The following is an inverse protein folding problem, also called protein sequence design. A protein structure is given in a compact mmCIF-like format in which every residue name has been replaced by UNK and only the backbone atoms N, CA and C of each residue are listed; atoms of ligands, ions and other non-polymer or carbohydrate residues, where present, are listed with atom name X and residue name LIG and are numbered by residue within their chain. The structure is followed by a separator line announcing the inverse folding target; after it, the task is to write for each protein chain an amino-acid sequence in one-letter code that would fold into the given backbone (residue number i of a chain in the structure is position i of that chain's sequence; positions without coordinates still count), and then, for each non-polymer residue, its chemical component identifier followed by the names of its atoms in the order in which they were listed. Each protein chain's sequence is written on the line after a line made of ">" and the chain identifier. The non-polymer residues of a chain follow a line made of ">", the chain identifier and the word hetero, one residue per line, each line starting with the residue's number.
data_IF_569337502114
#
_entry.id   IF_569337502114
#
_cell.length_a   1.000
_cell.length_b   1.000
_cell.length_c   1.000
_cell.angle_alpha   90.00
_cell.angle_beta   90.00
_cell.angle_gamma   90.00
#
_symmetry.space_group_name_H-M   'P 1'
#
loop_
_entity.id
_entity.type
_entity.pdbx_description
1 polymer ?
#
# COMPACT_ATOMS: atom_id res chain seq x y z
N UNK A 1 -30.66 -6.46 11.88
CA UNK A 1 -32.33 -6.46 12.05
C UNK A 1 -32.98 -6.16 10.97
N UNK A 2 -33.98 -7.55 10.80
CA UNK A 2 -34.45 -7.31 9.50
C UNK A 2 -35.85 -8.06 10.15
N UNK A 3 -36.92 -7.12 10.00
CA UNK A 3 -38.66 -7.56 10.48
C UNK A 3 -38.70 -8.59 8.98
N UNK A 4 -39.68 -9.03 8.63
CA UNK A 4 -39.96 -9.90 7.83
C UNK A 4 -39.73 -9.56 6.70
N UNK A 5 -40.29 -8.37 6.53
CA UNK A 5 -40.07 -7.77 5.18
C UNK A 5 -39.30 -6.39 4.88
N UNK A 6 -38.18 -6.53 5.53
CA UNK A 6 -37.15 -5.40 5.73
C UNK A 6 -35.73 -5.96 5.20
N UNK A 7 -35.23 -5.87 4.54
CA UNK A 7 -33.85 -6.50 3.99
C UNK A 7 -32.71 -4.65 4.39
N UNK A 8 -31.87 -5.24 5.56
CA UNK A 8 -30.84 -4.11 5.20
C UNK A 8 -29.48 -4.93 5.64
N UNK A 9 -28.47 -4.21 4.72
CA UNK A 9 -27.05 -4.95 4.39
C UNK A 9 -26.48 -3.81 4.33
N UNK A 10 -25.19 -3.98 4.75
CA UNK A 10 -23.55 -3.19 3.98
C UNK A 10 -22.49 -4.11 3.76
N UNK A 11 -21.91 -3.71 2.81
CA UNK A 11 -20.85 -4.50 2.44
C UNK A 11 -19.76 -3.70 2.18
N UNK A 12 -18.77 -4.29 2.85
CA UNK A 12 -17.58 -3.49 2.23
C UNK A 12 -16.31 -4.46 1.59
N UNK A 13 -15.82 -4.15 0.90
CA UNK A 13 -14.53 -4.41 -0.09
C UNK A 13 -13.30 -3.38 -0.01
N UNK A 14 -12.02 -4.10 0.30
CA UNK A 14 -11.04 -3.87 0.81
C UNK A 14 -9.96 -4.66 0.51
N UNK A 15 -8.43 -4.12 0.56
CA UNK A 15 -7.44 -4.91 -0.21
C UNK A 15 -7.14 -6.15 1.44
N UNK A 16 -7.43 -6.03 2.59
CA UNK A 16 -7.75 -6.88 3.64
C UNK A 16 -8.54 -6.98 4.11
N UNK A 17 -9.26 -7.85 4.76
CA UNK A 17 -10.56 -8.22 5.88
C UNK A 17 -10.46 -6.82 6.51
N UNK A 18 -9.32 -7.26 7.63
CA UNK A 18 -9.38 -6.05 8.53
C UNK A 18 -8.49 -4.82 8.63
N UNK A 19 -8.67 -4.12 9.69
CA UNK A 19 -7.99 -3.00 9.93
C UNK A 19 -7.45 -2.01 8.48
N UNK A 20 -8.16 -2.07 7.47
CA UNK A 20 -7.68 -1.38 5.96
C UNK A 20 -9.28 -0.78 5.80
N UNK A 21 -8.90 0.58 5.17
CA UNK A 21 -9.65 1.30 4.47
C UNK A 21 -10.61 0.44 3.42
N UNK A 22 -11.41 0.80 2.77
CA UNK A 22 -12.21 0.28 2.11
C UNK A 22 -12.14 1.10 0.63
N UNK A 23 -12.51 0.31 -0.66
CA UNK A 23 -12.01 0.53 -1.81
C UNK A 23 -13.68 1.08 -2.33
N UNK A 24 -14.70 0.47 -1.75
CA UNK A 24 -15.95 0.57 -1.99
C UNK A 24 -16.78 0.06 -0.78
N UNK A 25 -17.50 1.12 0.09
CA UNK A 25 -18.49 0.36 0.79
C UNK A 25 -20.07 0.79 0.56
N UNK A 26 -20.93 -0.29 0.16
CA UNK A 26 -22.43 0.14 0.02
C UNK A 26 -23.45 -0.44 1.29
N UNK A 27 -24.64 0.47 1.26
CA UNK A 27 -25.49 0.52 2.24
C UNK A 27 -26.44 0.15 1.31
N UNK A 28 -27.56 -0.97 1.85
CA UNK A 28 -28.89 -1.17 1.00
C UNK A 28 -29.76 -1.43 2.46
N UNK A 29 -30.95 -0.96 1.83
CA UNK A 29 -32.32 -0.98 2.84
C UNK A 29 -32.93 -0.95 2.25
N UNK A 30 -34.21 -2.07 1.99
CA UNK A 30 -35.16 -2.47 1.01
C UNK A 30 -36.48 -2.77 1.85
N UNK A 31 -37.14 -2.30 1.60
CA UNK A 31 -38.68 -3.12 1.73
C UNK A 31 -39.32 -4.07 0.92
N UNK A 32 -39.03 -5.45 1.04
CA UNK A 32 -39.39 -6.68 -0.24
C UNK A 32 -40.14 -7.38 0.16
N UNK A 33 -41.01 -7.99 -0.52
CA UNK A 33 -42.19 -8.93 -0.36
C UNK A 33 -41.61 -9.98 -0.34
N UNK A 34 -41.86 -11.29 0.65
CA UNK A 34 -41.13 -12.53 0.32
C UNK A 34 -41.29 -13.33 -0.18
N UNK A 35 -42.57 -13.41 -1.32
CA UNK A 35 -43.08 -14.22 -1.84
C UNK A 35 -42.70 -14.02 -3.17
N UNK A 36 -42.84 -12.80 -3.58
CA UNK A 36 -43.06 -12.25 -5.06
C UNK A 36 -41.45 -11.61 -5.60
N UNK A 37 -40.95 -11.13 -4.05
CA UNK A 37 -39.62 -9.85 -4.40
C UNK A 37 -39.80 -8.83 -5.27
N UNK A 38 -41.44 -7.98 -4.45
CA UNK A 38 -41.87 -6.91 -5.23
C UNK A 38 -40.84 -5.97 -4.00
N UNK A 39 -40.51 -4.77 -4.32
CA UNK A 39 -39.68 -3.42 -4.01
C UNK A 39 -40.96 -3.05 -3.26
N UNK A 40 -41.61 -2.60 -1.87
CA UNK A 40 -42.92 -2.35 -1.68
C UNK A 40 -42.76 -0.90 -1.59
N UNK A 41 -41.57 -0.24 -1.46
CA UNK A 41 -41.41 0.89 -1.06
C UNK A 41 -40.12 1.85 -1.70
N UNK A 42 -39.86 2.97 -1.72
CA UNK A 42 -38.57 3.08 -2.26
C UNK A 42 -37.41 3.03 -1.28
N UNK A 43 -36.40 2.06 -2.54
CA UNK A 43 -35.40 1.74 -1.23
C UNK A 43 -34.08 2.54 -1.21
N UNK A 44 -33.23 2.28 -0.16
CA UNK A 44 -32.19 3.40 -0.24
C UNK A 44 -30.92 2.59 -0.44
N UNK A 45 -30.00 3.28 -1.27
CA UNK A 45 -28.56 2.50 -1.48
C UNK A 45 -27.92 3.63 -1.49
N UNK A 46 -26.87 3.44 -0.67
CA UNK A 46 -26.14 4.26 -0.16
C UNK A 46 -24.51 3.57 -0.19
N UNK A 47 -23.18 4.41 -1.17
CA UNK A 47 -21.98 4.06 -1.50
C UNK A 47 -21.27 4.94 -1.47
N UNK A 48 -20.02 4.56 -0.95
CA UNK A 48 -18.91 5.48 -0.49
C UNK A 48 -17.81 4.86 -1.27
N UNK A 49 -16.94 5.71 -1.62
CA UNK A 49 -15.18 5.13 -2.27
C UNK A 49 -15.72 5.37 -3.32
N UNK A 50 -16.27 6.38 -4.12
CA UNK A 50 -16.56 7.00 -5.81
C UNK A 50 -15.80 7.51 -6.49
N UNK A 51 -15.93 8.80 -5.43
CA UNK A 51 -15.31 10.39 -6.12
C UNK A 51 -15.75 10.91 -4.93
N UNK A 52 -15.31 10.36 -3.82
CA UNK A 52 -15.08 11.40 -2.33
C UNK A 52 -16.12 11.87 -1.29
N UNK A 53 -17.02 11.31 -2.58
CA UNK A 53 -18.80 11.76 -2.25
C UNK A 53 -19.45 10.72 -1.51
N UNK A 54 -20.57 10.63 -0.70
CA UNK A 54 -21.18 9.65 -0.24
C UNK A 54 -22.22 9.72 -1.44
N UNK A 55 -22.89 8.75 -2.19
CA UNK A 55 -23.36 8.78 -3.11
C UNK A 55 -24.83 7.81 -2.74
N UNK A 56 -25.94 8.63 -3.03
CA UNK A 56 -26.97 8.06 -3.21
C UNK A 56 -28.22 7.90 -4.45
N UNK A 57 -27.79 6.29 -4.96
CA UNK A 57 -28.27 5.72 -6.44
C UNK A 57 -29.88 6.27 -6.43
N UNK A 58 -30.18 7.32 -6.50
CA UNK A 58 -31.67 7.76 -7.16
C UNK A 58 -32.23 7.42 -7.81
N UNK A 59 -31.99 7.20 -8.79
CA UNK A 59 -32.41 7.05 -10.26
C UNK A 59 -32.71 5.44 -10.33
N UNK A 60 -31.68 4.78 -9.45
CA UNK A 60 -31.74 3.15 -9.28
C UNK A 60 -33.12 3.01 -8.31
N UNK A 61 -32.93 3.48 -6.76
CA UNK A 61 -33.80 3.58 -6.04
C UNK A 61 -35.23 3.89 -6.53
N UNK A 62 -35.39 4.62 -7.50
CA UNK A 62 -36.88 4.95 -8.40
C UNK A 62 -36.85 4.15 -9.43
N UNK A 63 -35.96 3.28 -10.11
CA UNK A 63 -36.79 2.78 -11.21
C UNK A 63 -36.58 1.13 -10.38
N UNK A 64 -36.43 0.78 -8.95
CA UNK A 64 -36.52 -0.49 -8.04
C UNK A 64 -37.90 -0.06 -7.97
N UNK A 65 -38.27 0.95 -7.37
CA UNK A 65 -40.06 0.81 -6.92
C UNK A 65 -40.99 0.54 -7.50
N UNK A 66 -41.30 -0.36 -6.92
CA UNK A 66 -42.97 -1.48 -7.18
C UNK A 66 -42.52 -2.55 -8.19
N UNK A 67 -41.14 -2.59 -8.47
CA UNK A 67 -40.64 -3.77 -9.29
C UNK A 67 -40.15 -5.22 -8.24
N UNK A 68 -40.38 -6.29 -9.20
CA UNK A 68 -39.65 -7.36 -8.15
C UNK A 68 -38.01 -7.65 -8.76
N UNK A 69 -37.55 -7.58 -7.90
CA UNK A 69 -36.00 -7.87 -7.61
C UNK A 69 -35.67 -9.42 -8.20
N UNK A 70 -36.83 -10.15 -8.49
CA UNK A 70 -36.24 -11.70 -8.73
C UNK A 70 -36.55 -11.52 -10.32
N UNK A 71 -36.78 -10.96 -11.17
CA UNK A 71 -36.73 -11.01 -12.58
C UNK A 71 -35.73 -10.06 -13.05
N UNK A 72 -35.01 -11.13 -13.71
CA UNK A 72 -34.02 -10.83 -14.04
C UNK A 72 -33.67 -9.22 -15.40
N UNK A 73 -34.72 -9.24 -16.05
CA UNK A 73 -34.94 -8.24 -16.72
C UNK A 73 -34.59 -7.15 -16.14
N UNK A 74 -35.69 -6.69 -15.19
CA UNK A 74 -35.08 -5.61 -14.20
C UNK A 74 -33.78 -5.85 -13.33
N UNK A 75 -33.22 -6.62 -13.00
CA UNK A 75 -32.11 -6.88 -11.85
C UNK A 75 -30.98 -6.24 -13.36
N UNK A 76 -31.05 -6.71 -14.33
CA UNK A 76 -30.24 -5.78 -15.55
C UNK A 76 -30.34 -4.62 -15.94
N UNK A 77 -31.91 -4.30 -15.90
CA UNK A 77 -31.64 -2.73 -16.04
C UNK A 77 -32.11 -1.60 -14.44
N UNK A 78 -31.65 -2.03 -13.71
CA UNK A 78 -31.07 -1.60 -12.23
C UNK A 78 -29.61 -1.23 -12.35
N UNK A 79 -29.05 -2.74 -12.92
CA UNK A 79 -27.44 -2.56 -12.91
C UNK A 79 -26.79 -1.96 -13.76
N UNK A 80 -27.61 -1.30 -15.15
CA UNK A 80 -27.04 -0.33 -15.88
C UNK A 80 -27.55 0.64 -15.53
N UNK A 81 -28.70 1.18 -14.97
CA UNK A 81 -28.84 2.68 -14.53
C UNK A 81 -27.94 2.62 -13.37
N UNK A 82 -27.71 1.93 -11.97
CA UNK A 82 -26.65 2.08 -11.23
C UNK A 82 -25.44 2.30 -11.88
N UNK A 83 -24.89 1.44 -12.96
CA UNK A 83 -23.55 1.93 -13.63
C UNK A 83 -23.47 2.86 -14.19
N UNK A 84 -24.92 3.90 -14.68
CA UNK A 84 -24.59 5.15 -14.84
C UNK A 84 -24.68 6.06 -14.19
N UNK A 85 -24.89 5.79 -12.68
CA UNK A 85 -25.16 6.86 -11.54
C UNK A 85 -23.75 6.52 -11.34
N UNK A 86 -23.10 5.57 -11.11
CA UNK A 86 -22.11 5.27 -10.51
C UNK A 86 -20.56 5.77 -11.87
N UNK A 87 -19.47 7.10 -11.20
CA UNK A 87 -18.93 7.90 -12.13
C UNK A 87 -17.70 7.89 -10.92
N UNK A 88 -16.60 7.12 -11.57
CA UNK A 88 -15.74 7.18 -10.19
C UNK A 88 -14.64 8.46 -10.74
N UNK A 89 -13.60 8.86 -9.33
CA UNK A 89 -12.98 9.98 -9.56
C UNK A 89 -11.54 9.26 -10.31
N UNK A 90 -10.58 9.77 -11.05
CA UNK A 90 -9.23 8.97 -10.92
C UNK A 90 -8.08 10.10 -10.23
N UNK A 91 -7.70 9.14 -9.34
CA UNK A 91 -6.53 9.31 -7.96
C UNK A 91 -5.56 8.20 -8.32
N UNK A 92 -4.06 8.52 -7.95
CA UNK A 92 -3.42 7.35 -8.05
C UNK A 92 -3.12 7.17 -6.70
N UNK A 93 -3.50 7.42 -5.68
CA UNK A 93 -3.56 6.44 -4.65
C UNK A 93 -4.73 5.42 -4.05
N UNK A 94 -5.72 5.26 -5.10
CA UNK A 94 -6.79 4.64 -5.24
C UNK A 94 -7.24 3.45 -6.08
N UNK A 95 -7.78 2.37 -6.15
CA UNK A 95 -7.90 1.22 -6.53
C UNK A 95 -8.50 1.89 -8.44
N UNK A 96 -7.91 1.52 -9.27
CA UNK A 96 -8.99 2.37 -10.74
C UNK A 96 -10.08 2.38 -10.68
N UNK A 97 -10.35 3.22 -11.34
CA UNK A 97 -12.24 3.71 -11.27
C UNK A 97 -12.87 2.61 -11.72
N UNK A 98 -13.00 1.55 -12.92
CA UNK A 98 -13.28 0.27 -13.64
C UNK A 98 -12.98 -0.63 -12.27
N UNK A 99 -11.98 -0.97 -11.22
CA UNK A 99 -11.95 -1.37 -10.54
C UNK A 99 -13.16 -1.34 -9.52
N UNK A 100 -13.31 0.23 -9.20
CA UNK A 100 -14.06 0.26 -8.03
C UNK A 100 -15.82 0.40 -8.46
N UNK A 101 -15.86 1.30 -9.84
CA UNK A 101 -17.21 0.99 -9.97
C UNK A 101 -17.77 -0.37 -10.39
N UNK A 102 -16.88 -1.75 -11.21
CA UNK A 102 -17.30 -2.81 -10.84
C UNK A 102 -17.38 -3.38 -9.63
N UNK A 103 -16.60 -3.27 -8.50
CA UNK A 103 -17.23 -3.12 -6.88
C UNK A 103 -18.55 -2.58 -6.89
N UNK A 104 -18.88 -1.61 -6.67
CA UNK A 104 -20.65 -1.37 -6.54
C UNK A 104 -21.55 -1.82 -7.09
N UNK A 105 -21.01 -2.04 -8.52
CA UNK A 105 -22.45 -2.80 -9.02
C UNK A 105 -22.60 -4.49 -8.72
N UNK A 106 -20.84 -4.75 -8.33
CA UNK A 106 -21.15 -6.20 -7.49
C UNK A 106 -21.58 -6.13 -6.46
N UNK A 107 -21.38 -5.41 -5.36
CA UNK A 107 -22.22 -5.00 -4.28
C UNK A 107 -23.42 -5.55 -4.11
N UNK A 108 -24.22 -4.46 -4.90
CA UNK A 108 -25.39 -4.41 -5.77
C UNK A 108 -26.10 -6.01 -5.86
N UNK A 109 -25.38 -6.62 -6.72
CA UNK A 109 -25.68 -7.72 -7.33
C UNK A 109 -25.86 -8.65 -5.68
N UNK A 110 -24.44 -8.92 -5.36
CA UNK A 110 -24.52 -9.69 -3.74
C UNK A 110 -25.82 -9.46 -3.27
N UNK A 111 -26.11 -8.00 -2.82
CA UNK A 111 -27.20 -7.72 -1.95
C UNK A 111 -28.87 -8.47 -2.73
N UNK A 112 -28.66 -8.57 -3.87
CA UNK A 112 -30.04 -9.32 -4.72
C UNK A 112 -29.78 -10.41 -4.92
N UNK A 113 -28.74 -11.09 -4.52
CA UNK A 113 -28.32 -12.32 -4.51
C UNK A 113 -29.02 -13.29 -3.11
N UNK A 114 -28.74 -12.29 -2.28
CA UNK A 114 -29.12 -12.44 -0.77
C UNK A 114 -30.81 -12.54 -0.20
N UNK A 115 -31.45 -11.24 -0.99
CA UNK A 115 -32.91 -11.34 -1.02
C UNK A 115 -33.66 -12.30 -1.59
N UNK A 116 -33.47 -12.47 -2.97
CA UNK A 116 -33.48 -13.47 -3.79
C UNK A 116 -33.13 -15.09 -3.70
N UNK A 117 -32.39 -15.62 -2.48
CA UNK A 117 -31.88 -16.81 -2.55
C UNK A 117 -32.62 -18.09 -2.76
N UNK A 118 -34.33 -18.14 -2.12
CA UNK A 118 -34.83 -18.98 -2.45
C UNK A 118 -35.32 -19.25 -4.41
N UNK A 119 -34.87 -18.04 -5.00
CA UNK A 119 -35.06 -18.00 -6.17
C UNK A 119 -34.13 -18.36 -7.56
N UNK A 120 -32.97 -18.07 -7.14
CA UNK A 120 -32.15 -18.31 -7.77
C UNK A 120 -31.42 -19.54 -8.01
N UNK A 121 -30.73 -20.11 -8.90
CA UNK A 121 -29.68 -21.47 -9.06
C UNK A 121 -29.17 -21.64 -8.23
N UNK A 122 -28.51 -22.50 -8.17
CA UNK A 122 -27.79 -23.01 -6.76
C UNK A 122 -26.17 -22.36 -6.90
N UNK A 123 -25.95 -22.37 -8.43
CA UNK A 123 -24.75 -21.95 -8.50
C UNK A 123 -24.34 -20.69 -8.08
N UNK A 124 -25.27 -19.87 -8.57
CA UNK A 124 -25.70 -18.29 -7.62
C UNK A 124 -25.24 -17.91 -6.26
N UNK A 125 -26.21 -19.07 -5.09
CA UNK A 125 -26.33 -18.52 -3.73
C UNK A 125 -25.15 -18.60 -2.80
N UNK A 126 -24.22 -18.58 -3.94
CA UNK A 126 -22.46 -18.52 -2.79
C UNK A 126 -22.80 -17.04 -2.88
N UNK A 127 -22.49 -16.26 -4.35
CA UNK A 127 -22.30 -14.89 -4.50
C UNK A 127 -23.05 -14.24 -3.29
N UNK A 128 -24.03 -14.59 -2.79
CA UNK A 128 -24.99 -13.89 -1.63
C UNK A 128 -24.48 -13.87 -0.07
N UNK A 129 -23.89 -14.99 -0.18
CA UNK A 129 -23.07 -14.62 1.56
C UNK A 129 -21.97 -14.56 1.83
N UNK A 130 -21.67 -14.40 3.14
CA UNK A 130 -20.79 -13.79 3.67
C UNK A 130 -19.62 -14.53 3.53
N UNK A 131 -18.12 -13.86 3.21
CA UNK A 131 -16.87 -14.92 3.18
C UNK A 131 -16.44 -15.27 4.95
N UNK A 132 -16.81 -16.18 5.14
CA UNK A 132 -16.16 -16.53 6.55
C UNK A 132 -14.66 -17.18 6.46
N UNK A 133 -14.06 -16.70 7.48
CA UNK A 133 -12.33 -17.44 7.83
C UNK A 133 -12.51 -18.44 8.97
N UNK A 134 -12.45 -19.70 8.72
CA UNK A 134 -12.41 -20.39 10.06
C UNK A 134 -11.26 -20.15 10.98
N UNK A 135 -11.54 -20.89 11.90
CA UNK A 135 -10.19 -20.76 12.90
C UNK A 135 -9.03 -21.66 12.15
N UNK A 136 -7.52 -20.46 12.33
CA UNK A 136 -6.68 -21.73 11.24
C UNK A 136 -6.01 -22.87 12.15
N UNK A 137 -5.48 -24.09 11.26
CA UNK A 137 -4.69 -25.21 12.01
C UNK A 137 -3.51 -25.36 10.81
N UNK A 138 -2.48 -25.56 11.59
CA UNK A 138 -1.62 -26.04 10.74
C UNK A 138 -0.72 -27.83 11.37
N UNK A 139 -0.11 -27.78 10.91
CA UNK A 139 0.68 -29.56 11.00
C UNK A 139 2.27 -29.00 10.57
N UNK A 140 3.04 -29.55 11.10
CA UNK A 140 4.55 -29.45 11.01
C UNK A 140 5.32 -31.17 11.15
N UNK A 141 5.90 -31.05 10.20
CA UNK A 141 6.57 -32.60 10.34
C UNK A 141 8.31 -32.17 9.37
N UNK A 142 9.29 -32.98 10.50
CA UNK A 142 9.95 -32.18 10.50
C UNK A 142 11.15 -33.73 11.02
N UNK A 143 12.36 -34.01 10.05
CA UNK A 143 13.60 -35.41 10.27
C UNK A 143 14.67 -34.74 11.12
N UNK A 144 14.69 -35.51 12.47
CA UNK A 144 16.03 -35.16 13.35
C UNK A 144 16.95 -36.48 13.28
N UNK A 145 17.64 -36.38 12.10
CA UNK A 145 18.47 -37.67 11.52
C UNK A 145 19.40 -38.17 12.24
N UNK A 146 20.39 -37.35 13.76
CA UNK A 146 20.78 -37.25 14.17
C UNK A 146 21.45 -37.15 15.96
N UNK A 147 21.02 -37.79 16.65
CA UNK A 147 21.73 -37.59 17.92
C UNK A 147 22.95 -37.27 18.61
N UNK A 148 24.02 -37.82 17.75
CA UNK A 148 25.56 -37.40 18.32
C UNK A 148 25.34 -35.89 18.33
N UNK A 149 25.18 -35.42 17.34
CA UNK A 149 24.94 -33.78 16.71
C UNK A 149 24.36 -32.70 18.09
N UNK A 150 23.83 -33.40 19.04
CA UNK A 150 23.13 -32.10 20.13
C UNK A 150 24.48 -31.26 20.28
N UNK A 151 23.17 -29.74 20.11
CA UNK A 151 21.73 -29.50 19.91
C UNK A 151 21.93 -28.95 18.73
N UNK A 152 22.60 -29.41 17.86
CA UNK A 152 22.26 -28.46 16.31
C UNK A 152 21.08 -29.23 15.66
N UNK A 153 20.37 -30.45 15.93
CA UNK A 153 19.44 -30.93 15.42
C UNK A 153 17.97 -31.18 16.17
N UNK A 154 17.99 -30.45 16.87
CA UNK A 154 17.01 -30.05 17.81
C UNK A 154 16.12 -28.66 17.92
N UNK A 155 14.84 -28.44 17.36
CA UNK A 155 14.08 -27.73 17.16
C UNK A 155 13.90 -26.85 18.45
N UNK A 156 15.17 -26.24 18.93
CA UNK A 156 15.41 -25.41 20.08
C UNK A 156 14.42 -24.19 20.10
N UNK A 157 13.63 -23.68 21.15
CA UNK A 157 13.35 -22.24 21.42
C UNK A 157 14.41 -20.77 21.56
N UNK A 158 13.89 -20.05 20.27
CA UNK A 158 15.51 -18.94 20.07
C UNK A 158 15.39 -18.23 21.60
N UNK A 159 17.04 -18.28 22.07
CA UNK A 159 17.09 -18.02 23.03
C UNK A 159 16.51 -16.98 23.60
N UNK A 160 15.89 -15.65 23.22
CA UNK A 160 15.32 -14.39 23.45
C UNK A 160 14.00 -14.71 23.55
N UNK A 161 13.21 -15.99 23.51
CA UNK A 161 11.86 -15.66 23.61
C UNK A 161 10.99 -15.06 23.81
N UNK A 162 11.43 -15.81 25.44
CA UNK A 162 10.77 -15.15 26.70
C UNK A 162 11.76 -13.68 27.10
N UNK A 163 12.58 -12.96 26.93
CA UNK A 163 12.42 -11.63 27.09
C UNK A 163 11.89 -10.94 25.82
N UNK A 164 11.77 -11.41 24.77
CA UNK A 164 11.13 -10.65 23.39
C UNK A 164 9.16 -10.94 23.84
N UNK A 165 8.75 -11.70 24.63
CA UNK A 165 7.22 -12.11 24.98
C UNK A 165 6.81 -11.03 26.11
N UNK A 166 8.13 -11.02 26.92
CA UNK A 166 7.99 -9.75 28.53
C UNK A 166 8.51 -8.75 27.87
N UNK A 167 8.59 -8.53 27.12
CA UNK A 167 9.47 -6.64 26.27
C UNK A 167 10.56 -6.20 27.30
N UNK A 168 11.91 -7.44 27.32
CA UNK A 168 12.82 -7.23 28.29
C UNK A 168 14.03 -7.48 27.41
N UNK A 169 13.47 -7.39 26.20
CA UNK A 169 14.84 -7.23 25.01
C UNK A 169 14.32 -5.20 24.62
N UNK A 170 15.46 -5.22 24.60
CA UNK A 170 15.56 -3.59 24.35
C UNK A 170 16.48 -3.22 22.96
N UNK A 171 15.22 -2.72 22.15
CA UNK A 171 15.56 -1.98 20.79
C UNK A 171 16.38 -0.60 21.07
N UNK A 172 16.65 -0.13 20.11
CA UNK A 172 17.56 1.17 20.36
C UNK A 172 16.53 2.04 20.75
N UNK A 173 15.14 2.40 20.53
CA UNK A 173 13.87 3.53 21.38
C UNK A 173 13.77 2.87 22.37
N UNK A 174 14.38 1.81 23.12
CA UNK A 174 14.17 1.46 24.51
C UNK A 174 14.85 1.86 25.42
N UNK A 175 16.35 2.56 25.02
CA UNK A 175 17.27 2.77 25.91
C UNK A 175 16.78 4.43 26.08
N UNK A 176 17.69 4.08 27.38
CA UNK A 176 16.67 5.73 28.65
C UNK A 176 17.67 6.68 27.46
N UNK A 177 17.12 7.75 27.50
CA UNK A 177 17.44 9.21 26.69
C UNK A 177 18.75 9.00 27.86
N UNK A 178 20.22 9.58 27.52
CA UNK A 178 21.13 10.24 28.11
C UNK A 178 21.20 11.45 28.68
N UNK A 179 21.51 11.99 29.48
CA UNK A 179 21.95 13.62 29.58
C UNK A 179 22.63 14.05 28.46
N UNK A 180 21.87 15.15 27.87
CA UNK A 180 22.12 16.01 26.45
C UNK A 180 22.12 15.45 25.50
N UNK A 181 21.45 14.74 25.36
CA UNK A 181 20.78 13.19 23.98
C UNK A 181 20.12 14.50 23.27
N UNK A 182 20.24 14.43 22.29
CA UNK A 182 19.86 15.24 21.10
C UNK A 182 19.13 14.31 20.19
N UNK A 183 18.44 14.78 19.50
CA UNK A 183 17.43 13.73 18.44
C UNK A 183 17.10 14.82 16.80
N UNK A 184 17.31 13.69 16.13
CA UNK A 184 18.05 13.93 14.39
C UNK A 184 16.41 13.75 13.77
N UNK A 185 15.89 14.85 12.68
CA UNK A 185 14.84 14.59 11.20
C UNK A 185 15.47 14.84 10.63
N UNK A 186 15.56 13.67 9.88
CA UNK A 186 16.03 14.73 8.24
C UNK A 186 14.91 15.25 7.45
N UNK A 187 15.42 15.98 6.38
CA UNK A 187 14.97 17.04 5.33
C UNK A 187 15.06 16.02 4.28
N UNK A 188 14.11 15.79 3.85
CA UNK A 188 13.90 14.68 2.54
C UNK A 188 12.98 16.11 1.29
N UNK A 189 13.94 15.74 0.01
CA UNK A 189 13.39 15.99 -1.09
C UNK A 189 12.21 15.93 -1.59
N UNK A 190 11.28 17.02 -1.58
CA UNK A 190 9.86 16.80 -2.11
C UNK A 190 10.15 16.61 -4.02
N UNK A 191 10.83 16.74 -4.68
CA UNK A 191 11.07 16.70 -5.85
C UNK A 191 11.90 15.19 -6.44
N UNK A 192 11.53 14.71 -7.37
CA UNK A 192 12.26 13.21 -8.19
C UNK A 192 13.48 13.79 -8.87
N UNK A 193 13.80 14.74 -9.64
CA UNK A 193 14.19 15.02 -10.53
C UNK A 193 15.09 16.41 -10.66
N UNK A 194 15.76 17.52 -9.73
CA UNK A 194 15.84 18.68 -9.66
C UNK A 194 16.87 19.48 -9.14
N UNK A 195 17.37 20.72 -9.29
CA UNK A 195 18.32 21.19 -8.28
C UNK A 195 18.23 22.03 -7.29
N UNK A 196 18.30 21.40 -6.27
CA UNK A 196 18.65 22.65 -5.20
C UNK A 196 19.09 24.16 -5.68
N UNK A 197 17.75 24.80 -5.42
CA UNK A 197 18.33 26.52 -5.63
C UNK A 197 18.82 27.05 -4.08
N UNK A 198 18.27 26.59 -2.93
CA UNK A 198 18.23 27.07 -1.70
C UNK A 198 17.74 26.38 -0.65
N UNK A 199 18.04 26.02 0.34
CA UNK A 199 17.88 25.73 1.60
C UNK A 199 17.96 26.80 2.65
N UNK A 200 17.19 27.07 3.23
CA UNK A 200 16.62 28.44 3.92
C UNK A 200 15.94 27.51 5.99
N UNK A 201 16.86 27.10 6.93
CA UNK A 201 16.55 26.48 7.69
C UNK A 201 16.09 28.15 9.04
N UNK A 202 16.07 28.99 8.79
CA UNK A 202 15.90 29.97 9.44
C UNK A 202 14.71 30.45 10.44
N UNK A 203 13.55 29.62 10.04
CA UNK A 203 12.38 29.58 10.67
C UNK A 203 12.38 28.13 11.82
N UNK A 204 12.59 27.28 11.45
CA UNK A 204 12.94 26.04 12.15
C UNK A 204 13.97 26.31 13.24
N UNK A 205 15.29 26.57 13.02
CA UNK A 205 16.40 27.24 14.14
C UNK A 205 15.35 28.19 15.15
N UNK A 206 14.65 29.21 14.82
CA UNK A 206 13.90 29.97 15.82
C UNK A 206 12.63 29.28 16.23
N UNK A 207 12.64 28.12 16.39
CA UNK A 207 11.92 27.31 17.22
C UNK A 207 12.37 26.44 18.57
N UNK A 208 11.46 26.94 19.73
CA UNK A 208 12.66 26.36 21.15
C UNK A 208 12.81 25.02 21.15
N UNK A 209 13.98 24.78 21.64
CA UNK A 209 14.84 23.25 21.49
C UNK A 209 15.16 22.75 20.10
N UNK A 210 15.47 23.32 19.29
CA UNK A 210 15.92 23.14 17.96
C UNK A 210 17.43 23.85 18.25
N UNK A 211 18.19 23.03 18.09
CA UNK A 211 19.92 22.80 17.95
C UNK A 211 20.89 23.51 16.67
N UNK A 212 20.46 22.98 15.99
CA UNK A 212 21.19 22.80 14.59
C UNK A 212 20.47 22.22 13.40
N UNK A 213 20.96 22.80 12.16
CA UNK A 213 20.85 22.39 11.15
C UNK A 213 22.14 22.22 10.71
N UNK A 214 22.03 20.46 9.76
CA UNK A 214 23.12 19.89 9.66
C UNK A 214 22.55 19.88 7.99
N UNK A 215 24.02 20.32 6.85
CA UNK A 215 24.17 19.95 5.44
C UNK A 215 25.34 19.96 4.51
N UNK A 216 24.93 19.45 3.51
CA UNK A 216 26.15 18.54 3.36
C UNK A 216 27.44 18.96 3.30
N UNK A 217 27.41 20.42 3.47
CA UNK A 217 29.10 21.50 3.90
C UNK A 217 29.81 21.34 5.25
N UNK A 218 28.07 20.36 6.06
CA UNK A 218 29.00 20.30 7.47
C UNK A 218 29.56 19.03 7.61
N UNK A 219 29.96 18.13 6.38
CA UNK A 219 30.31 17.10 6.44
C UNK A 219 31.97 16.68 6.54
N UNK A 220 33.04 16.50 7.41
CA UNK A 220 33.93 16.82 7.43
C UNK A 220 34.71 15.94 6.60
N UNK A 221 34.06 15.02 6.18
CA UNK A 221 35.15 13.67 5.79
C UNK A 221 34.54 14.02 3.93
N UNK A 222 34.49 12.70 3.31
CA UNK A 222 33.49 12.46 2.18
C UNK A 222 32.32 12.45 2.17
N UNK A 223 31.79 13.41 1.61
CA UNK A 223 29.97 12.65 1.45
C UNK A 223 29.67 11.80 0.76
N UNK A 224 30.07 10.76 0.83
CA UNK A 224 29.55 9.55 0.41
C UNK A 224 29.13 7.87 1.69
N UNK A 225 27.96 7.86 1.48
CA UNK A 225 27.87 6.72 2.28
C UNK A 225 27.91 5.48 1.54
N UNK A 226 28.42 4.87 0.52
CA UNK A 226 28.60 3.77 0.11
C UNK A 226 29.90 2.84 0.94
N UNK A 227 29.57 2.12 1.22
CA UNK A 227 30.44 0.75 1.23
C UNK A 227 32.12 0.89 0.53
N UNK A 228 33.35 1.06 0.95
CA UNK A 228 34.40 0.99 0.03
C UNK A 228 34.54 -0.40 -0.54
N UNK A 229 34.56 -0.40 -1.61
CA UNK A 229 35.30 -1.53 -2.63
C UNK A 229 34.07 -2.45 -3.23
N UNK A 230 32.85 -2.10 -3.17
CA UNK A 230 31.39 -2.51 -3.45
C UNK A 230 30.59 -2.23 -4.81
N UNK A 231 31.29 -0.55 -5.06
CA UNK A 231 30.56 -0.20 -6.27
C UNK A 231 31.65 0.47 -7.07
N UNK A 232 31.37 0.94 -8.38
CA UNK A 232 32.11 1.66 -9.27
C UNK A 232 32.23 2.82 -8.83
N UNK A 233 33.51 3.15 -8.83
CA UNK A 233 34.34 4.65 -8.05
C UNK A 233 32.93 6.15 -9.01
N UNK A 234 32.70 5.69 -9.57
CA UNK A 234 32.16 6.72 -10.58
C UNK A 234 30.59 7.24 -10.05
N UNK A 235 29.73 6.22 -9.17
CA UNK A 235 28.78 6.79 -8.99
C UNK A 235 28.48 7.27 -7.47
N UNK A 236 29.01 7.82 -6.99
CA UNK A 236 28.78 8.85 -5.56
C UNK A 236 27.71 8.78 -5.14
N UNK A 237 27.00 7.95 -3.67
CA UNK A 237 25.84 8.09 -3.07
C UNK A 237 25.93 9.44 -1.67
N UNK A 238 25.63 10.68 -1.88
CA UNK A 238 25.62 11.24 -1.22
C UNK A 238 24.99 10.86 -0.03
N UNK A 239 25.34 11.18 0.97
CA UNK A 239 24.69 11.26 2.78
C UNK A 239 23.62 12.20 2.70
N UNK A 240 24.11 13.37 1.93
CA UNK A 240 23.03 15.04 2.29
C UNK A 240 23.45 15.63 0.69
N UNK A 241 22.27 15.29 -0.05
CA UNK A 241 22.24 15.94 -1.35
C UNK A 241 22.89 17.26 -1.46
N UNK A 242 24.03 17.66 -1.73
CA UNK A 242 24.67 18.82 -2.42
C UNK A 242 24.26 19.80 -3.37
N UNK A 243 23.67 18.96 -4.45
CA UNK A 243 22.90 19.87 -5.28
C UNK A 243 21.78 19.09 -5.90
N UNK A 244 21.89 18.34 -7.02
CA UNK A 244 20.77 17.66 -7.57
C UNK A 244 20.58 16.64 -6.90
N UNK A 245 19.25 16.84 -6.64
CA UNK A 245 17.86 15.62 -6.22
C UNK A 245 18.02 14.78 -7.27
N UNK A 246 17.93 13.48 -7.17
CA UNK A 246 17.89 12.31 -8.23
C UNK A 246 16.95 11.43 -7.73
N UNK A 247 15.78 11.64 -6.76
CA UNK A 247 14.70 10.67 -6.23
C UNK A 247 14.22 11.81 -4.78
N UNK A 248 12.61 11.83 -5.33
CA UNK A 248 12.11 11.88 -4.18
C UNK A 248 12.33 11.11 -2.85
N UNK A 249 12.23 12.04 -1.87
CA UNK A 249 12.90 11.43 -0.17
C UNK A 249 13.96 11.24 -0.24
N UNK A 250 15.04 12.02 -0.80
CA UNK A 250 16.17 12.04 -1.06
C UNK A 250 16.80 12.89 0.17
N UNK A 251 17.59 12.12 1.10
CA UNK A 251 18.04 13.20 2.03
C UNK A 251 18.73 14.66 1.57
N UNK A 252 18.48 15.30 2.03
CA UNK A 252 19.08 16.82 1.84
C UNK A 252 19.86 17.65 3.14
N UNK A 253 19.91 17.15 4.50
CA UNK A 253 19.65 17.86 5.73
C UNK A 253 19.05 17.49 6.55
N UNK A 254 19.71 17.43 8.07
CA UNK A 254 19.10 17.19 9.37
C UNK A 254 19.05 18.01 9.98
N UNK A 255 17.57 17.98 10.96
CA UNK A 255 17.57 18.88 12.11
C UNK A 255 17.61 18.58 13.47
N UNK A 256 18.53 18.78 13.90
CA UNK A 256 19.17 18.51 15.29
C UNK A 256 17.76 19.20 16.36
N UNK A 257 17.38 18.75 17.32
CA UNK A 257 16.64 19.19 18.34
C UNK A 257 16.51 18.26 20.02
N UNK A 258 16.37 19.22 21.32
CA UNK A 258 16.60 18.54 22.66
C UNK A 258 15.69 17.15 22.86
N UNK A 259 14.66 17.26 21.76
CA UNK A 259 13.52 16.16 21.98
C UNK A 259 13.06 15.70 20.43
N UNK A 260 12.50 14.33 20.09
CA UNK A 260 11.96 13.87 19.00
C UNK A 260 10.75 14.78 18.48
N UNK A 261 9.92 15.26 18.91
CA UNK A 261 8.86 15.69 18.54
C UNK A 261 9.35 16.86 17.97
N UNK A 262 10.11 17.97 18.96
CA UNK A 262 10.63 19.12 18.04
C UNK A 262 11.33 19.12 17.18
N UNK A 263 12.31 18.02 17.09
CA UNK A 263 12.67 17.66 15.72
C UNK A 263 12.26 17.45 14.51
N UNK A 264 11.42 16.17 15.17
CA UNK A 264 10.02 16.07 13.67
C UNK A 264 9.58 16.99 13.44
N UNK A 265 8.62 18.06 14.28
CA UNK A 265 8.01 19.15 14.26
C UNK A 265 8.74 20.40 13.09
N UNK A 266 9.66 20.77 13.94
CA UNK A 266 10.54 21.64 13.59
C UNK A 266 10.59 21.69 11.95
N UNK A 267 11.23 20.00 11.58
CA UNK A 267 11.56 19.60 10.20
C UNK A 267 10.56 20.99 9.23
N UNK A 268 9.25 20.84 9.35
CA UNK A 268 8.56 21.50 7.79
C UNK A 268 8.68 22.80 8.33
N UNK A 269 9.91 23.58 8.93
CA UNK A 269 10.45 25.41 8.58
C UNK A 269 11.03 25.28 8.43
N UNK A 270 12.02 24.08 7.68
CA UNK A 270 13.14 24.54 6.78
C UNK A 270 12.35 24.67 5.39
N UNK A 271 12.93 25.74 4.31
CA UNK A 271 12.20 26.03 3.04
C UNK A 271 13.70 25.33 2.18
N UNK A 272 13.19 24.36 1.34
CA UNK A 272 13.71 23.98 0.30
C UNK A 272 13.20 24.67 -1.10
N UNK A 273 13.68 25.31 -1.85
CA UNK A 273 13.34 25.44 -3.15
C UNK A 273 14.57 24.79 -4.70
N UNK A 274 13.70 24.54 -5.28
CA UNK A 274 14.55 23.92 -6.33
C UNK A 274 13.89 24.74 -7.82
N UNK A 275 15.34 24.29 -8.48
CA UNK A 275 14.91 24.54 -10.46
C UNK A 275 15.38 24.01 -10.65
N UNK A 276 15.29 23.93 -12.23
CA UNK A 276 15.55 22.94 -13.42
C UNK A 276 14.86 21.73 -12.91
N UNK A 277 13.41 22.00 -12.18
CA UNK A 277 12.70 20.26 -12.43
C UNK A 277 12.48 19.66 -13.56
N UNK A 278 12.87 18.56 -14.04
CA UNK A 278 12.67 17.45 -14.96
C UNK A 278 11.56 16.92 -14.87
N UNK A 279 10.93 15.75 -15.45
CA UNK A 279 10.12 14.48 -15.46
C UNK A 279 11.46 13.64 -14.77
N UNK A 280 11.21 12.78 -14.04
CA UNK A 280 12.15 12.26 -13.14
C UNK A 280 11.44 10.52 -14.01
N UNK A 281 12.59 9.25 -14.44
CA UNK A 281 12.22 8.31 -14.89
C UNK A 281 11.82 7.36 -13.60
N UNK A 282 10.43 6.94 -14.42
CA UNK A 282 9.58 6.10 -12.94
C UNK A 282 9.06 4.66 -13.16
N UNK A 283 9.45 4.41 -14.55
CA UNK A 283 9.32 2.83 -14.43
C UNK A 283 10.23 2.35 -15.62
N UNK A 284 10.34 0.96 -15.99
CA UNK A 284 11.46 0.20 -16.24
C UNK A 284 11.17 0.61 -18.13
N UNK A 285 10.37 0.82 -18.56
CA UNK A 285 10.02 0.76 -19.52
C UNK A 285 10.23 2.48 -20.29
N UNK A 286 10.25 3.14 -19.50
CA UNK A 286 10.46 4.38 -19.48
C UNK A 286 12.05 4.52 -19.56
N UNK A 287 13.36 3.75 -18.56
CA UNK A 287 14.58 3.61 -18.25
C UNK A 287 15.01 3.10 -19.97
N UNK A 288 14.25 1.69 -19.83
CA UNK A 288 14.79 1.29 -21.13
C UNK A 288 14.88 2.10 -22.98
N UNK A 289 13.49 2.83 -22.56
CA UNK A 289 13.39 3.95 -23.97
C UNK A 289 14.47 4.96 -23.80
N UNK A 290 14.74 5.31 -22.78
CA UNK A 290 16.07 6.32 -22.65
C UNK A 290 17.02 5.34 -22.54
N UNK A 291 17.67 4.53 -22.88
CA UNK A 291 18.38 3.73 -22.21
C UNK A 291 19.17 4.28 -20.88
N UNK A 292 18.56 4.57 -19.96
CA UNK A 292 19.00 4.64 -18.51
C UNK A 292 19.42 3.68 -17.89
N UNK A 293 20.64 3.07 -17.71
CA UNK A 293 20.91 1.68 -17.18
C UNK A 293 21.91 1.92 -16.06
N UNK A 294 22.13 1.15 -15.39
CA UNK A 294 22.96 0.93 -14.43
C UNK A 294 24.35 0.20 -15.25
N UNK A 295 25.46 0.14 -14.84
CA UNK A 295 26.31 -0.58 -15.81
C UNK A 295 26.00 -1.94 -15.58
N UNK A 296 25.79 -2.66 -16.72
CA UNK A 296 25.31 -4.21 -17.41
C UNK A 296 25.84 -5.26 -16.78
N UNK A 297 25.64 -6.00 -16.45
CA UNK A 297 26.01 -7.27 -16.21
C UNK A 297 25.22 -7.96 -17.27
N UNK A 298 26.71 -8.54 -18.48
CA UNK A 298 26.20 -9.55 -19.62
C UNK A 298 25.97 -10.72 -19.25
N UNK A 299 24.66 -10.80 -20.54
CA UNK A 299 23.77 -12.11 -20.45
C UNK A 299 24.51 -13.26 -19.79
N UNK A 300 23.97 -14.25 -19.11
CA UNK A 300 24.33 -15.76 -18.59
C UNK A 300 23.59 -16.60 -20.15
N UNK A 301 24.52 -17.12 -20.89
CA UNK A 301 24.47 -17.97 -21.90
C UNK A 301 24.73 -19.82 -21.37
N UNK A 302 23.58 -20.42 -21.84
CA UNK A 302 24.27 -21.63 -21.80
C UNK A 302 23.64 -22.89 -22.74
N UNK A 303 24.35 -23.26 -23.75
CA UNK A 303 24.03 -23.89 -24.76
C UNK A 303 23.97 -23.07 -25.90
N UNK A 304 23.38 -23.78 -27.30
CA UNK A 304 22.93 -22.95 -27.90
C UNK A 304 21.41 -22.41 -27.85
N UNK A 305 20.71 -21.45 -27.83
CA UNK A 305 19.75 -21.56 -27.48
C UNK A 305 18.74 -20.96 -29.18
N UNK A 306 19.56 -20.88 -30.13
CA UNK A 306 19.14 -20.75 -31.17
C UNK A 306 18.53 -22.14 -31.87
N UNK A 307 19.66 -22.79 -31.84
CA UNK A 307 18.97 -24.35 -32.43
C UNK A 307 18.25 -25.22 -31.54
N UNK A 308 18.04 -24.69 -30.08
CA UNK A 308 16.95 -25.11 -29.34
C UNK A 308 16.01 -24.82 -29.54
N UNK A 309 15.45 -22.93 -29.71
CA UNK A 309 14.49 -22.86 -30.50
C UNK A 309 13.59 -22.99 -31.80
N UNK A 310 14.60 -23.16 -32.28
CA UNK A 310 14.27 -23.64 -33.95
C UNK A 310 13.66 -25.16 -34.09
N UNK A 311 14.32 -25.81 -33.33
CA UNK A 311 13.47 -27.41 -32.83
C UNK A 311 12.09 -27.46 -32.29
N UNK A 312 12.25 -26.67 -31.18
CA UNK A 312 10.96 -26.14 -30.66
C UNK A 312 9.78 -26.69 -31.01
N UNK A 313 8.44 -27.52 -30.50
CA UNK A 313 7.15 -27.97 -31.55
C UNK A 313 6.50 -26.66 -30.94
N UNK A 314 6.74 -25.79 -29.80
CA UNK A 314 5.68 -25.31 -29.34
C UNK A 314 6.32 -23.90 -28.54
N UNK A 315 6.18 -22.97 -29.19
CA UNK A 315 6.47 -21.41 -28.92
C UNK A 315 5.75 -20.45 -28.36
N UNK A 316 6.09 -19.82 -27.18
CA UNK A 316 5.25 -18.53 -26.26
C UNK A 316 5.83 -18.11 -26.07
N UNK A 317 5.32 -16.73 -26.46
CA UNK A 317 5.63 -15.75 -26.29
C UNK A 317 4.72 -14.13 -24.90
N UNK A 318 5.57 -13.96 -24.32
CA UNK A 318 4.91 -13.23 -23.25
C UNK A 318 5.81 -11.83 -22.66
N UNK A 319 5.20 -11.53 -21.16
CA UNK A 319 6.01 -11.21 -20.48
C UNK A 319 5.18 -11.14 -18.71
N UNK A 320 6.15 -10.41 -17.82
CA UNK A 320 5.49 -10.50 -16.85
C UNK A 320 5.80 -9.40 -15.99
N UNK A 321 5.02 -8.82 -14.80
CA UNK A 321 5.48 -7.43 -14.26
C UNK A 321 5.52 -7.94 -12.72
N UNK A 322 6.25 -7.66 -11.82
CA UNK A 322 6.34 -8.12 -10.29
C UNK A 322 6.19 -6.69 -9.84
N UNK A 323 5.55 -6.18 -9.32
CA UNK A 323 5.91 -4.96 -8.23
C UNK A 323 6.81 -4.89 -7.30
N UNK A 324 7.19 -4.17 -6.71
CA UNK A 324 8.15 -3.84 -5.65
C UNK A 324 7.34 -4.62 -4.75
N UNK A 325 8.49 -4.20 -3.32
CA UNK A 325 7.97 -4.81 -2.14
C UNK A 325 8.58 -4.45 -0.83
N UNK A 326 7.96 -3.43 -0.23
CA UNK A 326 8.61 -2.84 1.00
C UNK A 326 8.75 -3.98 2.27
N UNK A 327 10.22 -3.73 2.80
CA UNK A 327 10.61 -4.47 4.13
C UNK A 327 9.96 -4.72 4.94
N UNK A 328 8.78 -3.40 5.45
CA UNK A 328 7.97 -3.39 6.46
C UNK A 328 8.44 -4.22 7.65
N UNK A 329 9.68 -4.12 8.32
CA UNK A 329 10.07 -4.16 9.58
C UNK A 329 9.51 -3.56 10.78
N UNK A 330 9.36 -4.56 11.58
CA UNK A 330 8.16 -4.03 13.00
C UNK A 330 9.51 -2.73 13.99
N UNK A 331 10.66 -2.86 14.00
CA UNK A 331 11.27 -1.50 14.57
C UNK A 331 11.79 -1.13 12.91
N UNK A 332 11.06 0.58 12.86
CA UNK A 332 11.95 1.29 12.40
C UNK A 332 13.32 1.71 12.39
N UNK A 333 13.90 2.08 11.07
CA UNK A 333 15.07 2.48 10.96
C UNK A 333 15.49 3.22 12.48
N UNK A 334 16.16 3.37 13.33
CA UNK A 334 16.64 3.60 14.98
C UNK A 334 18.36 3.75 14.46
N UNK A 335 19.13 4.88 14.99
CA UNK A 335 20.36 5.07 15.05
C UNK A 335 20.65 5.57 16.43
N UNK A 336 21.46 5.12 17.43
CA UNK A 336 21.90 6.26 18.49
C UNK A 336 23.46 6.29 18.25
N UNK A 337 23.92 7.27 18.32
CA UNK A 337 25.61 7.62 17.58
C UNK A 337 26.04 8.65 19.13
N UNK A 338 26.94 7.07 19.89
CA UNK A 338 27.56 8.40 20.99
C UNK A 338 28.92 8.79 20.96
N UNK A 339 29.79 9.99 20.98
CA UNK A 339 30.75 10.52 20.19
C UNK A 339 32.02 10.10 21.04
#
# INVERSE_FOLDING_TARGET
>A
YSSSDIFIRTIKTSHRLQLCHAHVTSGFNFQVDKNNYLVKTKPTIVIQGINGQLIHAVKTENFLTNKSLGDPSVLQSALSILSDEIVPSSERILASPAYRKSLAIGQFYKFVLKVCKNKCAPHFKSGGLDLYRPLMSGTQDYGTEDSNVYPATKPVMKLTAFNLATGEVKFVADLSPRQGQLYASPILSTQGNAKIQSIDPTVALKIPGVVKFIQASDIPGVNDWRPHGYYSETDKQELLCSGQVLYAGQPIGILVAEDEVTAHSSRYGVKVTYTDIQPAITSVEEAMEKKSFFEKIGPFTKGDTAVAMAAAPHRVKGSVHSTDQYNFHLENQAALCIP
#
